data_IF_393551732407
#
_entry.id   IF_393551732407
#
_cell.length_a   1.000
_cell.length_b   1.000
_cell.length_c   1.000
_cell.angle_alpha   90.00
_cell.angle_beta   90.00
_cell.angle_gamma   90.00
#
_symmetry.space_group_name_H-M   'P 1'
#
loop_
_entity.id
_entity.type
_entity.pdbx_description
1 polymer ?
#
# COMPACT_ATOMS: atom_id res chain seq x y z
N UNK A 1 5.45 -2.97 -4.82
CA UNK A 1 4.53 -3.10 -3.33
C UNK A 1 3.30 -3.73 -3.95
N UNK A 2 2.80 -5.35 -3.94
CA UNK A 2 1.47 -5.62 -4.23
C UNK A 2 0.32 -4.57 -4.07
N UNK A 3 -0.65 -4.54 -5.00
CA UNK A 3 -1.65 -4.02 -4.76
C UNK A 3 -2.49 -5.10 -4.33
N UNK A 4 -3.84 -4.86 -3.89
CA UNK A 4 -4.80 -5.85 -3.56
C UNK A 4 -5.23 -6.28 -4.16
N UNK A 5 -6.01 -6.26 -5.33
CA UNK A 5 -6.27 -6.68 -6.32
C UNK A 5 -5.07 -7.71 -6.98
N UNK A 6 -3.68 -7.90 -6.77
CA UNK A 6 -2.64 -8.40 -7.41
C UNK A 6 -2.64 -9.47 -6.46
N UNK A 7 -3.18 -9.71 -4.81
CA UNK A 7 -2.75 -10.22 -4.36
C UNK A 7 -3.72 -11.52 -4.46
N UNK A 8 -4.82 -10.88 -4.20
CA UNK A 8 -6.41 -11.57 -4.83
C UNK A 8 -6.82 -12.20 -5.97
N UNK A 9 -5.83 -11.89 -6.93
CA UNK A 9 -5.67 -12.38 -8.62
C UNK A 9 -4.92 -14.01 -8.63
N UNK A 10 -4.24 -14.14 -6.95
CA UNK A 10 -3.47 -15.66 -6.59
C UNK A 10 -4.63 -16.58 -6.24
N UNK A 11 -5.67 -15.67 -6.01
CA UNK A 11 -7.22 -16.93 -5.49
C UNK A 11 -8.54 -16.21 -6.28
N UNK A 12 -8.58 -15.72 -6.96
CA UNK A 12 -9.54 -15.13 -7.75
C UNK A 12 -9.17 -14.29 -9.17
N UNK A 13 -10.13 -14.80 -10.28
CA UNK A 13 -9.72 -14.31 -11.93
C UNK A 13 -10.48 -13.46 -11.77
N UNK A 14 -11.07 -12.56 -11.00
CA UNK A 14 -12.41 -11.50 -11.13
C UNK A 14 -11.78 -9.81 -11.30
N UNK A 15 -10.31 -10.17 -11.01
CA UNK A 15 -9.75 -8.71 -10.52
C UNK A 15 -8.18 -8.66 -11.52
N UNK A 16 -8.50 -8.78 -12.74
CA UNK A 16 -7.10 -8.41 -13.42
C UNK A 16 -6.12 -7.72 -12.77
N UNK A 17 -4.57 -7.61 -13.09
CA UNK A 17 -3.82 -6.54 -13.02
C UNK A 17 -3.97 -5.52 -13.53
N UNK A 18 -3.87 -4.09 -13.67
CA UNK A 18 -3.91 -2.83 -14.20
C UNK A 18 -3.05 -1.99 -13.84
N UNK A 19 -3.13 -0.99 -14.70
CA UNK A 19 -2.54 0.25 -14.12
C UNK A 19 -2.35 1.41 -13.02
N UNK A 20 -3.07 1.05 -12.50
CA UNK A 20 -4.00 0.98 -10.75
C UNK A 20 -2.76 0.63 -9.82
N UNK A 21 -2.62 -0.99 -10.11
CA UNK A 21 -1.68 -1.21 -9.72
C UNK A 21 0.01 -0.74 -9.21
N UNK A 22 0.11 -0.18 -10.12
CA UNK A 22 1.10 0.63 -9.77
C UNK A 22 1.39 1.91 -9.63
N UNK A 23 0.01 2.82 -9.45
CA UNK A 23 -0.88 3.87 -8.47
C UNK A 23 -0.42 3.44 -6.90
N UNK A 24 -1.02 2.31 -6.82
CA UNK A 24 -0.77 1.56 -5.51
C UNK A 24 0.80 1.79 -4.82
N UNK A 25 1.70 0.82 -5.76
CA UNK A 25 2.88 0.61 -5.63
C UNK A 25 3.75 1.89 -5.30
N UNK A 26 3.73 2.76 -6.41
CA UNK A 26 4.20 4.15 -6.01
C UNK A 26 3.84 4.96 -4.45
N UNK A 27 2.39 4.79 -4.02
CA UNK A 27 1.76 5.12 -2.71
C UNK A 27 2.52 4.59 -1.61
N UNK A 28 2.60 3.57 -1.81
CA UNK A 28 3.72 2.76 -0.85
C UNK A 28 5.30 2.96 -1.07
N UNK A 29 5.57 2.78 -2.12
CA UNK A 29 7.15 3.56 -2.25
C UNK A 29 7.15 5.04 -1.77
N UNK A 30 6.42 6.17 -1.68
CA UNK A 30 6.35 7.51 -0.95
C UNK A 30 6.31 6.86 0.38
N UNK A 31 5.08 6.12 1.11
CA UNK A 31 5.63 5.75 2.28
C UNK A 31 6.98 5.39 3.00
N UNK A 32 7.56 4.53 2.08
CA UNK A 32 8.93 3.98 2.66
C UNK A 32 9.75 4.73 2.24
N UNK A 33 10.06 5.61 1.36
CA UNK A 33 11.05 7.22 1.18
C UNK A 33 10.77 8.00 2.17
N UNK A 34 9.36 8.55 3.02
CA UNK A 34 9.61 8.93 3.87
C UNK A 34 9.62 8.33 5.32
N UNK A 35 9.72 7.07 5.50
CA UNK A 35 9.78 6.59 6.96
C UNK A 35 11.06 5.52 6.88
N UNK A 36 11.68 5.04 5.97
CA UNK A 36 13.04 4.59 5.36
C UNK A 36 12.90 2.90 5.42
N UNK A 37 11.50 2.66 6.21
CA UNK A 37 10.83 1.40 5.43
C UNK A 37 9.50 1.10 5.13
N UNK A 38 8.77 0.29 4.45
CA UNK A 38 7.44 0.33 4.23
C UNK A 38 6.45 -0.24 5.35
N UNK A 39 5.42 -0.41 4.82
CA UNK A 39 4.36 -0.27 5.92
C UNK A 39 4.30 -1.70 6.08
N UNK A 40 4.25 -2.16 7.58
CA UNK A 40 4.26 -3.39 8.01
C UNK A 40 5.68 -4.36 7.62
N UNK A 41 6.61 -3.69 7.50
CA UNK A 41 7.91 -4.27 7.47
C UNK A 41 8.24 -5.24 8.73
N UNK A 42 7.77 -5.47 9.73
CA UNK A 42 8.39 -6.23 11.20
C UNK A 42 7.23 -7.69 10.97
N UNK A 43 6.17 -7.74 9.69
CA UNK A 43 5.41 -8.68 9.89
C UNK A 43 6.06 -9.88 9.05
N UNK A 44 5.85 -10.78 9.49
CA UNK A 44 6.00 -12.32 8.44
C UNK A 44 5.31 -11.77 7.18
N UNK A 45 5.90 -12.83 5.86
CA UNK A 45 5.60 -12.32 4.50
C UNK A 45 3.50 -12.93 4.11
N UNK A 46 3.69 -13.72 5.18
CA UNK A 46 1.92 -14.23 4.67
C UNK A 46 1.06 -12.95 5.79
N UNK A 47 1.36 -12.60 6.86
CA UNK A 47 0.67 -11.53 7.54
C UNK A 47 0.74 -10.54 6.84
N UNK A 48 1.55 -10.19 5.86
CA UNK A 48 1.64 -8.74 4.86
C UNK A 48 0.55 -8.68 4.17
N UNK A 49 0.90 -10.31 3.28
CA UNK A 49 -0.90 -9.90 2.45
C UNK A 49 -1.85 -9.96 3.06
N UNK A 50 -1.97 -10.78 3.87
CA UNK A 50 -3.72 -11.04 4.69
C UNK A 50 -3.61 -9.23 5.15
N UNK A 51 -2.84 -8.65 5.30
CA UNK A 51 -3.28 -7.27 5.97
C UNK A 51 -3.48 -6.05 4.68
N UNK A 52 -2.81 -6.44 3.61
CA UNK A 52 -3.03 -5.75 2.32
C UNK A 52 -4.28 -6.25 1.28
N UNK A 53 -4.76 -7.25 1.60
CA UNK A 53 -6.34 -8.18 1.46
C UNK A 53 -7.55 -7.51 2.29
N UNK A 54 -7.30 -7.33 3.37
CA UNK A 54 -8.17 -7.43 4.06
C UNK A 54 -7.99 -6.05 5.29
N UNK A 55 -7.19 -5.13 5.54
CA UNK A 55 -7.24 -4.14 5.85
C UNK A 55 -7.42 -2.42 4.68
N UNK A 56 -7.95 -1.45 5.92
CA UNK A 56 -7.57 -0.07 5.05
C UNK A 56 -6.03 0.34 4.40
N UNK A 57 -6.28 1.02 3.46
CA UNK A 57 -4.94 1.28 2.67
C UNK A 57 -3.89 1.89 4.11
N UNK A 58 -2.71 1.53 3.86
CA UNK A 58 -1.68 1.90 5.26
C UNK A 58 -1.15 3.96 4.75
N UNK A 59 -1.21 4.34 5.95
CA UNK A 59 -1.33 5.63 5.98
C UNK A 59 0.34 6.00 7.05
N UNK A 60 0.79 7.65 6.76
CA UNK A 60 2.06 8.11 7.26
C UNK A 60 1.59 7.27 9.05
N UNK A 61 3.10 7.39 9.77
CA UNK A 61 2.78 7.14 11.27
C UNK A 61 2.39 8.13 12.11
N UNK A 62 3.16 9.24 11.46
CA UNK A 62 3.17 10.44 12.19
C UNK A 62 2.63 11.50 10.62
N UNK A 63 1.43 11.48 10.19
CA UNK A 63 0.51 12.78 9.83
C UNK A 63 0.95 14.17 9.81
N UNK A 64 1.42 14.17 11.04
CA UNK A 64 1.50 15.75 11.16
C UNK A 64 2.82 16.73 10.74
N UNK A 65 3.96 15.51 10.68
CA UNK A 65 5.37 15.67 10.11
C UNK A 65 5.33 16.04 8.69
N UNK A 66 4.44 15.68 7.62
CA UNK A 66 3.76 16.07 6.41
C UNK A 66 3.18 17.03 5.83
N UNK A 67 3.33 17.46 4.69
CA UNK A 67 2.16 18.57 4.05
C UNK A 67 0.65 17.64 4.17
N UNK A 68 -0.38 18.75 4.22
CA UNK A 68 -1.87 18.54 3.81
C UNK A 68 -1.98 17.20 2.26
N UNK A 69 -0.92 18.29 1.42
CA UNK A 69 -0.90 17.80 0.28
C UNK A 69 -0.15 16.48 -0.28
N UNK A 70 0.69 16.62 0.33
CA UNK A 70 1.16 14.56 0.30
C UNK A 70 0.38 13.58 1.01
N UNK A 71 -0.53 13.69 2.25
CA UNK A 71 -1.03 13.42 3.33
C UNK A 71 -2.50 12.84 1.97
N UNK A 72 -2.49 14.00 1.01
CA UNK A 72 -4.05 13.29 0.80
C UNK A 72 -3.70 13.11 -1.00
N UNK A 73 -2.38 13.13 -1.64
CA UNK A 73 -2.19 12.53 -2.42
C UNK A 73 -2.08 11.04 -1.90
N UNK A 74 -1.24 10.66 -0.72
CA UNK A 74 -1.92 9.41 -0.34
C UNK A 74 -2.82 8.21 -0.10
N UNK A 75 -4.00 9.53 -0.17
CA UNK A 75 -5.27 8.77 0.31
C UNK A 75 -6.00 8.20 -1.39
N UNK A 76 -5.48 9.02 -1.63
CA UNK A 76 -5.88 9.02 -3.82
C UNK A 76 -5.04 7.93 -4.25
N UNK A 77 -3.55 7.74 -3.91
CA UNK A 77 -2.79 6.04 -4.90
C UNK A 77 -3.15 4.92 -4.42
#
# INVERSE_FOLDING_TARGET
WMAPEVVMCATTKDAPYDFKADIWSLGITLIELAQIEPPHHELNPMRVLLKIAKSEPPTLDYPQKWSKDFNDFLKKA
#
